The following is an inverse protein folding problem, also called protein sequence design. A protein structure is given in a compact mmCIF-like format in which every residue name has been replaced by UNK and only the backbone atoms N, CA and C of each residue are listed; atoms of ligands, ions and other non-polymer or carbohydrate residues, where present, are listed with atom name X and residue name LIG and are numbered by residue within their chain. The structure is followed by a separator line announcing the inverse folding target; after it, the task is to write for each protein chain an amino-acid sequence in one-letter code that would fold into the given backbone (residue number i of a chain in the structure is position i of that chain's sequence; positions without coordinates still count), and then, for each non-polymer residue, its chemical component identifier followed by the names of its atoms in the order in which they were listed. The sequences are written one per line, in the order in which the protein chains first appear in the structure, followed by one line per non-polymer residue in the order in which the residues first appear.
data_IF_235959975836
#
_entry.id   IF_235959975836
#
_cell.length_a   1.000
_cell.length_b   1.000
_cell.length_c   1.000
_cell.angle_alpha   90.00
_cell.angle_beta   90.00
_cell.angle_gamma   90.00
#
_symmetry.space_group_name_H-M   'P 1'
#
loop_
_entity.id
_entity.type
_entity.pdbx_description
1 polymer ?
#
# COMPACT_ATOMS: atom_id res chain seq x y z
N UNK A 1 4.11 -7.01 15.53
CA UNK A 1 5.33 -6.81 14.89
C UNK A 1 4.55 -7.58 13.46
N UNK A 2 3.82 -8.84 13.51
CA UNK A 2 2.90 -9.13 12.28
C UNK A 2 2.48 -8.66 11.52
N UNK A 3 1.44 -7.64 12.55
CA UNK A 3 0.00 -6.49 11.80
C UNK A 3 0.75 -5.70 10.88
N UNK A 4 1.94 -4.90 11.26
CA UNK A 4 2.46 -3.90 10.67
C UNK A 4 3.17 -4.40 9.66
N UNK A 5 3.53 -5.36 9.31
CA UNK A 5 4.63 -6.03 8.67
C UNK A 5 3.21 -6.40 7.30
N UNK A 6 2.28 -7.13 7.43
CA UNK A 6 1.44 -7.27 6.64
C UNK A 6 0.87 -6.14 6.08
N UNK A 7 0.27 -4.81 7.09
CA UNK A 7 0.09 -3.61 6.47
C UNK A 7 1.02 -3.26 5.36
N UNK A 8 2.23 -2.98 5.75
CA UNK A 8 2.93 -2.52 4.83
C UNK A 8 2.94 -3.35 3.28
N UNK A 9 3.00 -4.18 3.71
CA UNK A 9 3.02 -5.35 2.35
C UNK A 9 1.40 -5.21 1.49
N UNK A 10 0.69 -5.12 2.09
CA UNK A 10 -0.88 -4.49 1.53
C UNK A 10 -0.46 -3.15 0.66
N UNK A 11 0.34 -2.26 1.09
CA UNK A 11 0.47 -0.47 0.57
C UNK A 11 0.92 -0.97 -0.45
N UNK A 12 2.90 -1.95 -0.22
CA UNK A 12 3.82 -2.06 -1.57
C UNK A 12 2.87 -2.85 -2.36
N UNK A 13 1.96 -3.99 -2.12
CA UNK A 13 0.92 -4.65 -3.68
C UNK A 13 0.03 -3.61 -4.14
N UNK A 14 0.34 -2.42 -3.76
CA UNK A 14 -1.65 -1.91 -4.15
C UNK A 14 -0.04 -0.84 -4.91
N UNK A 15 0.57 -0.29 -4.69
CA UNK A 15 1.83 0.16 -5.35
C UNK A 15 2.18 -0.38 -6.72
N UNK A 16 2.83 -1.25 -6.13
CA UNK A 16 3.96 -2.08 -7.36
C UNK A 16 2.83 -3.32 -7.89
N UNK A 17 1.80 -3.41 -7.35
CA UNK A 17 0.84 -5.08 -7.78
C UNK A 17 1.05 -5.25 -9.25
N UNK A 18 0.89 -4.01 -10.17
CA UNK A 18 1.08 -3.83 -11.38
C UNK A 18 1.85 -4.49 -12.19
N UNK A 19 3.01 -4.33 -11.62
CA UNK A 19 4.60 -4.56 -12.05
C UNK A 19 5.19 -5.79 -12.16
N UNK A 20 4.16 -6.78 -11.32
CA UNK A 20 4.36 -8.49 -10.84
C UNK A 20 4.04 -9.18 -12.17
N UNK A 21 4.35 -10.30 -11.99
CA UNK A 21 4.12 -11.33 -12.78
C UNK A 21 2.44 -11.86 -12.48
N UNK A 22 1.44 -12.75 -13.60
CA UNK A 22 0.70 -12.88 -13.41
C UNK A 22 0.74 -13.89 -11.86
N UNK A 23 0.90 -14.45 -12.10
CA UNK A 23 1.13 -16.11 -11.00
C UNK A 23 1.72 -15.11 -9.44
N UNK A 24 3.00 -14.11 -9.29
CA UNK A 24 2.98 -13.44 -7.65
C UNK A 24 2.07 -12.56 -7.81
N UNK A 25 1.21 -12.03 -8.46
CA UNK A 25 0.07 -11.17 -8.37
C UNK A 25 -1.12 -12.35 -7.84
N UNK A 26 -1.52 -12.74 -8.09
CA UNK A 26 -2.42 -14.22 -7.86
C UNK A 26 -2.10 -14.39 -6.84
N UNK A 27 -0.87 -15.01 -6.20
CA UNK A 27 -0.82 -15.20 -4.90
C UNK A 27 -0.66 -14.49 -3.96
N UNK A 28 -0.47 -13.33 -3.82
CA UNK A 28 -0.54 -12.39 -3.51
C UNK A 28 -1.58 -11.70 -3.08
N UNK A 29 -2.67 -11.67 -4.30
CA UNK A 29 -3.78 -11.09 -4.22
C UNK A 29 -4.80 -11.71 -3.26
N UNK A 30 -4.54 -13.56 -3.32
CA UNK A 30 -5.24 -14.37 -2.67
C UNK A 30 -4.96 -14.11 -1.27
N UNK A 31 -3.63 -14.29 -1.21
CA UNK A 31 -3.28 -14.08 0.59
C UNK A 31 -3.50 -12.82 1.50
N UNK A 32 -3.10 -11.79 0.64
CA UNK A 32 -3.67 -9.98 1.15
C UNK A 32 -4.74 -9.57 0.95
N UNK A 33 -4.96 -9.97 -0.02
CA UNK A 33 -6.31 -9.74 -0.41
C UNK A 33 -8.38 -10.22 -0.38
N UNK A 34 -7.26 -11.36 -0.08
CA UNK A 34 -9.11 -12.62 0.08
C UNK A 34 -8.68 -13.86 0.73
N UNK A 35 -8.05 -13.17 2.06
CA UNK A 35 -7.33 -13.74 3.31
C UNK A 35 -7.10 -15.20 3.04
N UNK A 36 -6.78 -15.80 1.64
CA UNK A 36 -6.25 -17.08 1.89
C UNK A 36 -5.36 -17.63 2.70
N UNK A 37 -5.46 -18.90 3.58
CA UNK A 37 -4.37 -19.58 3.72
C UNK A 37 -3.08 -19.90 2.27
N UNK A 38 -1.99 -20.71 3.05
CA UNK A 38 -1.52 -21.06 2.35
C UNK A 38 -1.75 -22.46 1.51
N UNK A 39 -2.60 -22.91 2.17
CA UNK A 39 -2.83 -24.25 2.14
C UNK A 39 -4.33 -23.92 0.97
N UNK A 40 -5.02 -23.62 0.89
CA UNK A 40 -6.11 -23.00 0.25
C UNK A 40 -5.51 -22.41 -1.01
N UNK A 41 -4.71 -21.81 -1.60
CA UNK A 41 -4.15 -21.08 -2.46
C UNK A 41 -3.20 -22.50 -2.89
N UNK A 42 -2.94 -23.89 -1.89
CA UNK A 42 -1.61 -24.23 -2.55
C UNK A 42 -3.10 -25.48 -3.08
N UNK A 43 -3.91 -25.77 -2.66
CA UNK A 43 -5.35 -26.70 -3.11
C UNK A 43 -5.57 -26.00 -4.61
N UNK A 44 -5.68 -24.35 -4.94
CA UNK A 44 -6.28 -24.27 -5.77
C UNK A 44 -5.60 -24.34 -7.06
N UNK A 45 -4.18 -23.68 -6.99
CA UNK A 45 -3.60 -24.07 -7.58
C UNK A 45 -2.96 -25.65 -8.44
N UNK A 46 -3.06 -26.52 -7.33
CA UNK A 46 -2.58 -27.87 -7.43
C UNK A 46 -1.06 -28.23 -7.30
N UNK A 47 -0.10 -27.29 -6.73
CA UNK A 47 1.47 -27.02 -6.39
C UNK A 47 1.17 -27.41 -4.61
N UNK A 48 2.56 -26.82 -4.17
CA UNK A 48 2.93 -27.58 -2.69
C UNK A 48 2.81 -26.62 -1.78
N UNK A 49 2.19 -26.37 -0.39
CA UNK A 49 2.55 -25.44 -0.05
C UNK A 49 3.54 -24.58 0.44
N UNK A 50 4.46 -25.12 0.41
CA UNK A 50 5.84 -25.05 0.52
C UNK A 50 6.05 -23.75 -0.82
N UNK A 51 5.87 -24.53 -2.47
CA UNK A 51 5.51 -23.33 -3.62
C UNK A 51 5.01 -22.22 -3.07
N UNK A 52 4.22 -22.02 -2.79
CA UNK A 52 3.00 -20.88 -2.67
C UNK A 52 4.06 -20.10 -1.27
N UNK A 53 4.23 -20.45 -0.21
CA UNK A 53 5.17 -19.81 0.63
C UNK A 53 6.43 -19.23 0.06
N UNK A 54 7.17 -20.09 -0.46
CA UNK A 54 8.84 -19.69 -1.22
C UNK A 54 8.21 -18.27 -2.07
N UNK A 55 7.18 -18.33 -3.44
CA UNK A 55 6.92 -17.26 -3.89
C UNK A 55 5.98 -16.17 -3.52
N UNK A 56 5.36 -16.39 -2.14
CA UNK A 56 5.12 -15.52 -1.79
C UNK A 56 6.27 -14.34 -0.87
N UNK A 57 6.79 -15.15 0.06
CA UNK A 57 8.48 -14.73 0.59
C UNK A 57 8.95 -13.98 -0.80
N UNK A 58 9.44 -14.36 -2.34
CA UNK A 58 10.42 -14.31 -2.88
C UNK A 58 9.38 -13.19 -3.39
N UNK A 59 8.59 -12.38 -3.41
CA UNK A 59 7.54 -11.41 -4.12
C UNK A 59 7.53 -10.35 -3.06
N UNK A 60 7.31 -10.53 -1.78
CA UNK A 60 7.86 -9.56 -1.00
C UNK A 60 8.87 -8.86 -1.06
N UNK A 61 10.30 -9.30 -1.49
CA UNK A 61 11.25 -9.19 -1.11
C UNK A 61 11.26 -8.15 -2.22
N UNK A 62 10.97 -8.36 -3.78
CA UNK A 62 10.25 -7.72 -4.94
C UNK A 62 9.72 -6.53 -4.94
N UNK A 63 9.02 -6.61 -4.31
CA UNK A 63 8.17 -5.36 -3.75
C UNK A 63 9.19 -4.15 -2.72
N UNK A 64 9.96 -4.92 -1.79
CA UNK A 64 10.49 -3.96 -1.28
C UNK A 64 11.86 -3.22 -1.95
N UNK A 65 12.19 -4.34 -2.99
CA UNK A 65 13.41 -3.82 -4.30
C UNK A 65 12.68 -2.69 -4.60
N UNK A 66 11.21 -2.50 -5.06
CA UNK A 66 10.72 -2.05 -6.15
C UNK A 66 10.76 -0.41 -5.11
N UNK A 67 10.73 -0.63 -3.71
CA UNK A 67 9.93 0.73 -2.93
C UNK A 67 11.70 1.38 -2.76
N UNK A 68 12.69 0.44 -2.35
CA UNK A 68 13.65 0.90 -2.11
C UNK A 68 14.58 1.67 -3.57
N UNK A 69 13.82 1.88 -4.34
CA UNK A 69 14.12 2.15 -6.08
C UNK A 69 13.64 3.51 -6.22
N UNK A 70 11.97 3.35 -5.88
CA UNK A 70 10.96 4.55 -6.61
C UNK A 70 10.51 5.03 -5.52
N UNK A 71 10.57 4.89 -4.18
CA UNK A 71 10.11 5.45 -2.61
C UNK A 71 8.53 5.67 -3.10
N UNK A 72 7.61 5.48 -3.99
CA UNK A 72 6.12 5.56 -3.93
C UNK A 72 5.98 5.90 -2.47
N UNK A 73 5.70 4.52 -1.48
CA UNK A 73 4.68 4.53 -0.78
C UNK A 73 5.68 5.48 0.47
N UNK A 74 6.62 5.53 0.27
CA UNK A 74 7.27 6.69 1.30
C UNK A 74 7.12 8.30 1.06
N UNK A 75 7.22 8.43 -0.38
CA UNK A 75 6.85 9.61 -0.89
C UNK A 75 5.35 10.42 -0.62
N UNK A 76 4.25 9.25 -1.11
CA UNK A 76 2.69 9.15 -0.55
C UNK A 76 2.62 9.51 0.52
N UNK A 77 3.49 8.48 1.87
CA UNK A 77 3.38 8.84 3.06
C UNK A 77 3.99 9.95 3.69
N UNK A 78 4.86 10.46 3.39
CA UNK A 78 5.44 11.83 3.24
C UNK A 78 4.89 13.24 2.94
N UNK A 79 3.84 13.00 1.99
CA UNK A 79 2.93 13.76 1.01
C UNK A 79 2.04 14.03 2.24
N UNK A 80 1.29 13.09 2.67
CA UNK A 80 0.07 12.96 3.78
C UNK A 80 -0.03 13.61 4.75
N UNK A 81 1.43 12.81 5.32
CA UNK A 81 2.19 13.58 6.55
C UNK A 81 2.11 15.48 6.84
N UNK A 82 2.42 15.87 5.45
CA UNK A 82 2.45 17.26 5.02
C UNK A 82 0.92 17.73 5.13
N UNK A 83 0.23 17.01 4.48
CA UNK A 83 -0.95 17.48 3.93
C UNK A 83 -2.30 18.11 5.49
N UNK A 84 -1.55 16.72 6.51
CA UNK A 84 -2.39 16.58 7.70
C UNK A 84 -1.80 17.78 8.72
N UNK A 85 -0.31 17.97 8.59
CA UNK A 85 0.49 18.92 9.01
C UNK A 85 -0.24 20.80 8.88
N UNK A 86 -0.52 21.04 7.59
CA UNK A 86 -0.64 21.81 7.24
C UNK A 86 -2.37 22.16 7.37
N UNK A 87 -3.02 20.69 7.42
CA UNK A 87 -4.79 21.09 8.11
C UNK A 87 -4.53 21.79 9.39
N UNK A 88 -4.02 20.88 10.10
CA UNK A 88 -3.87 21.20 11.40
C UNK A 88 -3.26 22.43 11.36
N UNK A 89 -2.34 22.95 10.72
CA UNK A 89 -1.92 24.27 11.77
C UNK A 89 -2.64 25.78 10.72
N UNK A 90 -3.91 25.28 9.77
CA UNK A 90 -4.67 26.56 9.34
C UNK A 90 -5.73 26.00 10.17
N UNK A 91 -6.40 25.38 10.88
CA UNK A 91 -7.42 25.23 11.99
C UNK A 91 -7.05 25.66 13.09
N UNK A 92 -5.90 25.80 12.98
CA UNK A 92 -5.46 26.25 14.43
C UNK A 92 -4.86 28.26 14.44
N UNK A 93 -4.47 28.22 13.50
CA UNK A 93 -4.35 29.65 13.24
C UNK A 93 -5.23 30.44 12.67
N UNK A 94 -6.08 30.04 11.26
CA UNK A 94 -7.09 30.85 10.51
C UNK A 94 -8.64 30.08 10.31
N UNK A 95 -8.90 30.00 11.86
CA UNK A 95 -10.43 28.90 12.05
C UNK A 95 -11.66 29.36 11.14
N UNK A 96 -11.53 30.62 10.85
CA UNK A 96 -12.38 31.58 10.27
C UNK A 96 -12.34 32.00 8.84
N UNK A 97 -11.35 31.57 8.00
CA UNK A 97 -11.24 31.76 6.75
C UNK A 97 -11.12 30.48 5.82
N UNK A 98 -12.71 30.64 5.96
CA UNK A 98 -13.78 29.68 5.39
C UNK A 98 -12.71 29.10 3.18
N UNK A 99 -12.45 30.43 3.38
CA UNK A 99 -11.62 30.21 1.63
C UNK A 99 -10.38 29.30 1.75
N UNK A 100 -9.34 29.57 2.31
CA UNK A 100 -8.43 28.91 3.05
C UNK A 100 -8.87 27.37 3.24
N UNK A 101 -9.45 27.35 3.71
CA UNK A 101 -10.35 25.82 4.09
C UNK A 101 -10.32 24.95 2.67
N UNK A 102 -11.28 25.80 2.00
CA UNK A 102 -11.96 25.45 0.87
C UNK A 102 -10.55 25.04 0.15
N UNK A 103 -9.96 26.13 -0.49
CA UNK A 103 -8.84 25.50 -1.52
C UNK A 103 -7.56 24.45 -0.82
N UNK A 104 -7.39 24.60 0.61
CA UNK A 104 -6.79 22.94 1.05
C UNK A 104 -7.53 22.11 0.35
N UNK A 105 -8.91 21.67 0.77
CA UNK A 105 -9.73 20.53 0.36
C UNK A 105 -9.64 20.58 -0.90
N UNK A 106 -10.21 21.76 -1.70
CA UNK A 106 -9.69 21.15 -3.56
C UNK A 106 -8.02 20.53 -3.89
N UNK A 107 -7.38 20.98 -2.46
CA UNK A 107 -6.00 20.45 -3.06
C UNK A 107 -6.15 19.02 -3.09
N UNK A 108 -6.23 18.73 -1.48
CA UNK A 108 -6.31 17.13 -1.34
C UNK A 108 -7.32 15.67 -1.87
N UNK A 109 -8.46 16.65 -2.54
CA UNK A 109 -9.15 15.75 -3.36
C UNK A 109 -8.73 15.95 -4.57
N UNK A 110 -7.39 16.31 -4.84
CA UNK A 110 -6.74 16.42 -6.42
C UNK A 110 -5.50 15.04 -6.29
N UNK A 111 -5.13 14.66 -5.30
CA UNK A 111 -4.65 13.54 -4.71
C UNK A 111 -4.76 12.07 -4.34
N UNK A 112 -6.09 12.46 -4.51
CA UNK A 112 -6.72 10.90 -4.06
C UNK A 112 -7.01 9.83 -5.13
N UNK A 113 -7.29 10.16 -6.43
CA UNK A 113 -7.38 9.39 -7.85
C UNK A 113 -6.54 9.18 -8.69
#
# INVERSE_FOLDING_TARGET
MELAQNARMNSLFEFYGALLTAKQHSYLSLYYGDDFSLGEIAEEYQVSRQAVYDNIRRTEKILEGYEAKLHLFQNYEQQNASADALQKYIQAQYPNDQQLAKLLADLLNLTEQ
#
